data_IF_020953601215
#
_entry.id   IF_020953601215
#
_cell.length_a   1.000
_cell.length_b   1.000
_cell.length_c   1.000
_cell.angle_alpha   90.00
_cell.angle_beta   90.00
_cell.angle_gamma   90.00
#
_symmetry.space_group_name_H-M   'P 1'
#
loop_
_entity.id
_entity.type
_entity.pdbx_description
1 polymer ?
#
# COMPACT_ATOMS: atom_id res chain seq x y z
N UNK A 1 -4.37 13.00 26.99
CA UNK A 1 -3.03 12.33 27.22
C UNK A 1 -2.21 12.09 25.76
N UNK A 2 -2.81 11.63 25.09
CA UNK A 2 -2.32 11.52 23.95
C UNK A 2 -1.50 13.20 23.18
N UNK A 3 -2.70 13.68 22.83
CA UNK A 3 -2.12 14.64 22.64
C UNK A 3 -0.71 15.57 22.75
N UNK A 4 -0.81 15.32 24.45
CA UNK A 4 0.35 16.05 25.19
C UNK A 4 1.49 15.17 24.85
N UNK A 5 1.82 13.86 24.48
CA UNK A 5 2.68 13.06 24.06
C UNK A 5 3.30 13.22 22.80
N UNK A 6 1.90 13.93 21.82
CA UNK A 6 2.61 14.48 20.56
C UNK A 6 3.24 15.64 20.63
N UNK A 7 2.84 16.71 21.23
CA UNK A 7 2.67 17.90 21.75
C UNK A 7 4.65 18.00 22.24
N UNK A 8 4.81 17.14 23.20
CA UNK A 8 6.30 17.26 24.37
C UNK A 8 7.37 16.71 23.24
N UNK A 9 6.95 15.69 22.23
CA UNK A 9 8.24 15.45 21.08
C UNK A 9 9.05 16.46 20.21
N UNK A 10 10.39 16.57 20.67
CA UNK A 10 11.28 16.87 19.08
C UNK A 10 10.90 16.82 18.08
N UNK A 11 10.81 17.88 17.33
CA UNK A 11 10.11 17.67 15.76
C UNK A 11 11.45 16.47 15.27
N UNK A 12 12.31 16.46 15.46
CA UNK A 12 13.51 15.36 14.26
C UNK A 12 13.04 13.90 14.91
N UNK A 13 12.30 13.84 16.59
CA UNK A 13 12.42 12.59 17.26
C UNK A 13 11.90 11.14 16.47
N UNK A 14 10.68 11.25 15.60
CA UNK A 14 9.86 10.59 15.03
C UNK A 14 10.97 10.21 13.53
N UNK A 15 11.83 10.74 13.43
CA UNK A 15 13.11 10.46 11.74
C UNK A 15 13.31 9.22 12.23
N UNK A 16 13.76 8.45 13.12
CA UNK A 16 14.75 7.38 13.42
C UNK A 16 13.48 6.01 13.76
N UNK A 17 13.74 5.27 12.58
CA UNK A 17 12.35 3.83 12.83
C UNK A 17 12.72 3.08 14.44
N UNK A 18 13.59 3.27 15.19
CA UNK A 18 13.66 2.59 16.78
C UNK A 18 12.98 3.96 17.54
N UNK A 19 12.97 4.93 17.25
CA UNK A 19 11.95 6.10 17.78
C UNK A 19 10.61 5.65 17.83
N UNK A 20 10.05 5.83 16.53
CA UNK A 20 8.94 5.71 16.22
C UNK A 20 8.18 4.41 16.78
N UNK A 21 8.76 3.18 16.84
CA UNK A 21 9.23 1.92 17.16
C UNK A 21 8.58 2.12 19.05
N UNK A 22 9.83 3.08 19.64
CA UNK A 22 9.80 3.28 20.61
C UNK A 22 8.13 3.82 21.41
N UNK A 23 7.76 4.71 20.16
CA UNK A 23 6.75 5.33 20.79
C UNK A 23 5.40 4.73 20.46
N UNK A 24 5.14 3.38 19.20
CA UNK A 24 4.46 2.44 18.99
C UNK A 24 4.45 1.66 20.41
N UNK A 25 5.27 0.93 21.42
CA UNK A 25 5.61 0.35 22.04
C UNK A 25 5.12 1.22 23.31
N UNK A 26 4.89 2.29 23.90
CA UNK A 26 4.77 2.98 24.78
C UNK A 26 3.26 3.34 24.94
N UNK A 27 2.97 3.90 23.75
CA UNK A 27 1.25 3.62 23.46
C UNK A 27 0.65 2.65 23.52
N UNK A 28 0.99 1.35 23.03
CA UNK A 28 -0.03 0.15 23.04
C UNK A 28 0.33 0.03 24.86
N UNK A 29 1.25 0.08 25.56
CA UNK A 29 1.58 0.10 26.95
C UNK A 29 0.30 0.53 27.51
N UNK A 30 0.38 2.14 27.00
CA UNK A 30 -1.13 3.22 28.03
C UNK A 30 -2.12 1.98 27.12
N UNK A 31 -2.47 1.77 26.11
CA UNK A 31 -3.91 1.66 25.44
C UNK A 31 -3.93 0.52 26.59
N UNK A 32 -3.19 -0.51 27.25
CA UNK A 32 -3.56 -1.47 27.73
C UNK A 32 -3.94 -0.66 28.95
N UNK A 33 -3.29 0.11 29.44
CA UNK A 33 -3.75 0.32 31.18
C UNK A 33 -4.86 1.31 30.88
N UNK A 34 -5.17 1.57 29.86
CA UNK A 34 -6.41 2.26 29.83
C UNK A 34 -7.91 1.41 29.57
N UNK A 35 -7.67 0.94 28.95
CA UNK A 35 -8.29 -0.73 28.86
C UNK A 35 -8.63 -1.45 29.92
N UNK A 36 -7.69 -1.20 31.05
CA UNK A 36 -7.89 -2.31 32.30
C UNK A 36 -9.15 -1.05 33.15
N UNK A 37 -9.17 -0.03 32.98
CA UNK A 37 -10.27 1.30 33.64
C UNK A 37 -11.07 1.47 32.77
N UNK A 38 -11.11 1.26 31.62
CA UNK A 38 -12.09 2.41 30.75
C UNK A 38 -12.55 1.23 29.56
N UNK A 39 -12.35 -0.19 29.36
CA UNK A 39 -13.22 -1.05 28.56
C UNK A 39 -12.20 -1.38 27.11
N UNK A 40 -12.53 -1.45 25.87
CA UNK A 40 -12.46 -2.17 25.29
C UNK A 40 -10.87 -1.75 24.78
N UNK A 41 -9.88 -2.00 24.60
CA UNK A 41 -8.41 -1.61 24.39
C UNK A 41 -8.75 -1.18 22.03
N UNK A 42 -9.85 -1.51 21.60
CA UNK A 42 -9.47 -0.92 20.22
C UNK A 42 -10.04 0.35 20.38
N UNK A 43 -11.34 0.65 20.66
CA UNK A 43 -12.11 2.16 21.15
C UNK A 43 -10.52 2.50 22.00
N UNK A 44 -9.98 2.70 22.78
CA UNK A 44 -8.95 3.13 23.02
C UNK A 44 -7.60 3.45 22.44
N UNK A 45 -7.28 2.61 21.75
CA UNK A 45 -6.51 2.79 20.07
C UNK A 45 -7.16 3.89 18.80
N UNK A 46 -8.60 3.30 18.96
CA UNK A 46 -9.34 4.65 18.00
C UNK A 46 -8.99 6.08 18.50
N UNK A 47 -9.08 6.26 19.60
CA UNK A 47 -8.86 7.64 20.53
C UNK A 47 -7.75 8.01 20.23
N UNK A 48 -6.96 6.88 20.19
CA UNK A 48 -5.64 7.47 20.17
C UNK A 48 -4.70 7.82 18.78
N UNK A 49 -5.85 6.97 17.40
CA UNK A 49 -5.44 7.56 16.23
C UNK A 49 -6.18 9.00 16.27
N UNK A 50 -7.47 9.07 16.80
CA UNK A 50 -8.29 10.34 16.18
C UNK A 50 -7.13 11.61 16.97
N UNK A 51 -6.56 11.22 18.29
CA UNK A 51 -5.76 12.40 18.44
C UNK A 51 -4.68 12.24 17.34
N UNK A 52 -4.02 11.75 16.98
CA UNK A 52 -3.01 11.84 16.37
C UNK A 52 -3.59 13.12 15.15
N UNK A 53 -4.65 12.39 14.52
CA UNK A 53 -5.53 13.32 13.41
C UNK A 53 -5.66 14.66 13.82
N UNK A 54 -6.00 15.19 15.32
CA UNK A 54 -6.68 16.31 15.30
C UNK A 54 -5.36 17.07 15.56
N UNK A 55 -4.47 16.46 16.86
CA UNK A 55 -2.37 16.73 16.17
C UNK A 55 -2.28 17.65 14.60
N UNK A 56 -2.29 16.36 14.10
CA UNK A 56 -1.46 16.99 12.76
C UNK A 56 -1.96 18.02 12.04
N UNK A 57 -3.70 18.41 12.40
CA UNK A 57 -4.91 18.95 11.44
C UNK A 57 -4.74 20.37 11.88
N UNK A 58 -4.93 20.34 13.53
CA UNK A 58 -4.64 21.77 13.97
C UNK A 58 -3.10 22.22 13.86
N UNK A 59 -1.73 21.65 13.55
CA UNK A 59 -0.16 21.82 13.44
C UNK A 59 -0.49 22.09 11.55
N UNK A 60 -1.20 21.56 10.79
CA UNK A 60 -1.11 21.60 9.86
C UNK A 60 -1.78 23.07 9.45
N UNK A 61 -2.82 23.78 9.88
CA UNK A 61 -3.84 24.75 9.54
C UNK A 61 -3.44 25.78 10.41
N UNK A 62 -2.52 25.57 11.51
CA UNK A 62 -1.62 26.91 11.87
C UNK A 62 -0.73 26.99 11.30
N UNK A 63 -0.09 26.25 10.26
CA UNK A 63 0.65 26.68 9.30
C UNK A 63 0.46 26.96 7.66
N UNK A 64 -0.42 27.86 7.72
CA UNK A 64 -1.19 27.68 6.74
C UNK A 64 -1.42 26.74 5.42
N UNK A 65 -2.26 25.52 6.65
CA UNK A 65 -2.62 24.12 5.25
C UNK A 65 -1.22 23.55 5.10
N UNK A 66 0.40 23.47 5.70
CA UNK A 66 1.00 22.95 5.07
C UNK A 66 1.72 21.85 6.26
N UNK A 67 1.93 21.11 5.66
CA UNK A 67 2.36 19.89 6.56
C UNK A 67 4.49 20.61 7.19
N UNK A 68 4.32 20.39 8.01
CA UNK A 68 5.56 20.65 9.10
C UNK A 68 6.58 19.58 8.98
N UNK A 69 6.19 18.81 8.41
CA UNK A 69 7.02 17.33 8.31
C UNK A 69 7.46 17.41 9.87
N UNK A 70 8.41 15.82 9.84
CA UNK A 70 9.08 15.38 10.90
C UNK A 70 7.65 15.29 12.02
N UNK A 71 8.24 14.87 13.55
CA UNK A 71 7.00 14.86 14.36
C UNK A 71 5.59 14.72 14.21
N UNK A 72 5.15 16.21 13.07
CA UNK A 72 4.20 16.73 13.00
C UNK A 72 3.54 15.56 11.97
N UNK A 73 4.12 15.26 10.97
CA UNK A 73 3.37 13.76 9.89
C UNK A 73 3.89 12.49 10.38
N UNK A 74 4.96 12.02 11.09
CA UNK A 74 5.38 10.87 11.25
C UNK A 74 4.44 10.11 12.09
N UNK A 75 3.81 11.17 13.46
CA UNK A 75 2.79 10.68 14.44
C UNK A 75 1.81 9.86 13.48
N UNK A 76 1.56 10.07 12.17
CA UNK A 76 0.03 9.33 11.59
C UNK A 76 0.92 8.12 11.14
N UNK A 77 2.00 7.77 10.45
CA UNK A 77 2.71 6.58 10.56
C UNK A 77 2.37 6.04 11.88
N UNK A 78 2.95 6.58 13.02
CA UNK A 78 2.90 5.49 14.61
C UNK A 78 1.83 5.25 14.58
N UNK A 79 0.26 6.09 14.29
CA UNK A 79 -0.85 5.59 14.58
C UNK A 79 -1.45 4.56 13.66
N UNK A 80 -0.79 4.51 12.07
CA UNK A 80 -0.73 3.65 11.79
C UNK A 80 -0.58 2.14 11.46
N UNK A 81 0.75 2.33 12.42
CA UNK A 81 1.31 0.77 13.37
C UNK A 81 0.33 0.33 14.62
N UNK A 82 0.17 1.44 15.29
CA UNK A 82 -1.00 0.85 16.42
C UNK A 82 -2.40 0.54 15.83
N UNK A 83 -2.84 1.23 14.62
CA UNK A 83 -4.34 1.04 14.38
C UNK A 83 -4.19 -1.02 13.82
N UNK A 84 -2.78 -0.97 12.76
CA UNK A 84 -2.74 -2.49 12.38
C UNK A 84 -2.57 -2.93 14.05
N UNK A 85 -1.48 -2.90 14.31
CA UNK A 85 -1.52 -3.59 16.03
C UNK A 85 -2.79 -4.54 16.71
N UNK A 86 -3.41 -3.32 16.80
CA UNK A 86 -4.91 -3.37 17.75
C UNK A 86 -5.87 -3.82 16.71
N UNK A 87 -5.80 -3.75 15.38
CA UNK A 87 -6.89 -4.49 15.19
C UNK A 87 -7.73 -3.55 14.80
N UNK A 88 -8.20 -2.25 14.81
CA UNK A 88 -8.75 -1.01 14.66
C UNK A 88 -9.63 -1.01 13.21
N UNK A 89 -11.12 -1.29 13.66
CA UNK A 89 -12.40 -2.14 12.99
C UNK A 89 -13.24 -0.30 12.18
N UNK A 90 -12.70 0.42 12.82
CA UNK A 90 -13.54 1.29 12.40
C UNK A 90 -12.63 2.19 10.91
N UNK A 91 -13.50 1.48 9.43
CA UNK A 91 -12.98 2.13 8.32
C UNK A 91 -12.85 3.41 8.26
N UNK A 92 -13.50 4.15 8.24
CA UNK A 92 -14.01 5.60 8.70
C UNK A 92 -12.86 6.40 8.73
N UNK A 93 -12.43 6.39 10.74
CA UNK A 93 -11.22 6.78 11.02
C UNK A 93 -10.16 6.28 10.61
N UNK A 94 -9.51 5.41 9.50
CA UNK A 94 -8.54 4.58 8.86
C UNK A 94 -8.37 5.55 7.63
N UNK A 95 -10.10 5.48 7.47
CA UNK A 95 -10.20 6.18 5.99
C UNK A 95 -9.24 7.98 6.33
N UNK A 96 -9.82 8.64 7.27
CA UNK A 96 -9.08 9.70 7.50
C UNK A 96 -7.78 9.72 7.86
N UNK A 97 -7.34 8.87 8.29
CA UNK A 97 -6.01 8.33 8.22
C UNK A 97 -5.06 8.51 7.30
N UNK A 98 -5.82 7.46 6.10
CA UNK A 98 -5.30 7.51 5.02
C UNK A 98 -5.26 8.82 3.90
N UNK A 99 -6.00 9.90 4.40
CA UNK A 99 -6.61 11.26 3.62
C UNK A 99 -5.46 11.99 4.15
N UNK A 100 -5.45 11.72 5.65
CA UNK A 100 -4.29 13.01 5.97
C UNK A 100 -2.78 12.71 5.20
N UNK A 101 -2.38 11.36 5.25
CA UNK A 101 -1.15 10.94 4.97
C UNK A 101 -1.13 11.39 3.32
N UNK A 102 -1.95 10.54 2.95
CA UNK A 102 -2.17 11.02 1.15
C UNK A 102 -1.78 12.59 0.68
N UNK A 103 -2.89 13.72 1.74
CA UNK A 103 -2.85 14.76 1.57
C UNK A 103 -1.66 15.17 1.32
N UNK A 104 -0.53 15.34 2.25
CA UNK A 104 0.78 15.50 2.54
C UNK A 104 1.99 15.15 1.25
N UNK A 105 1.99 13.77 1.62
CA UNK A 105 3.08 13.33 0.78
C UNK A 105 2.55 12.45 -0.74
N UNK A 106 1.59 12.71 -1.20
CA UNK A 106 0.90 12.47 -2.63
C UNK A 106 0.92 10.66 -3.34
N UNK A 107 1.42 10.38 -2.35
CA UNK A 107 1.81 8.85 -2.31
C UNK A 107 1.55 8.00 -1.38
N UNK A 108 1.42 6.46 -1.32
CA UNK A 108 1.52 5.81 -0.23
C UNK A 108 2.82 5.06 -0.24
N UNK A 109 3.89 5.59 -0.63
CA UNK A 109 5.15 4.62 -0.54
C UNK A 109 5.65 3.98 0.71
N UNK A 110 5.29 4.80 2.10
CA UNK A 110 5.69 4.28 3.18
C UNK A 110 5.38 3.14 3.63
N UNK A 111 4.03 2.86 3.02
CA UNK A 111 2.88 1.80 3.34
C UNK A 111 2.67 0.37 2.38
N UNK A 112 3.92 0.78 1.60
CA UNK A 112 3.73 -0.09 -0.41
C UNK A 112 5.40 -1.04 0.02
N UNK A 113 6.33 -0.09 0.22
CA UNK A 113 7.69 -0.46 0.00
C UNK A 113 7.96 -1.34 0.32
N UNK A 114 7.89 -1.34 2.18
CA UNK A 114 8.23 -2.52 3.09
C UNK A 114 7.42 -3.80 2.53
N UNK A 115 5.99 -4.09 2.04
CA UNK A 115 5.99 -5.45 1.43
C UNK A 115 6.25 -6.10 -0.16
N UNK A 116 7.10 -5.16 -0.66
CA UNK A 116 7.28 -4.95 -1.83
C UNK A 116 8.92 -6.07 -1.77
N UNK A 117 9.63 -4.57 -1.38
CA UNK A 117 10.91 -5.33 -0.85
C UNK A 117 11.42 -5.42 0.40
N UNK A 118 11.19 -5.99 1.38
CA UNK A 118 11.15 -5.74 2.57
C UNK A 118 11.44 -4.68 3.64
N UNK A 119 11.46 -5.15 5.09
CA UNK A 119 12.43 -3.68 5.70
C UNK A 119 13.24 -3.12 5.34
N UNK A 120 14.30 -4.23 4.99
CA UNK A 120 15.79 -3.64 4.77
C UNK A 120 15.91 -2.87 3.93
N UNK A 121 15.18 -3.18 2.79
CA UNK A 121 15.70 -2.26 1.23
C UNK A 121 14.57 -1.26 0.98
N UNK A 122 13.84 -1.38 1.41
CA UNK A 122 12.72 0.01 1.76
C UNK A 122 13.66 1.23 2.00
N UNK A 123 14.37 0.90 3.14
CA UNK A 123 15.10 2.21 3.68
C UNK A 123 16.45 2.66 2.90
N UNK A 124 17.07 1.84 1.94
CA UNK A 124 17.30 2.44 1.09
C UNK A 124 17.35 2.69 -0.10
N UNK A 125 16.12 2.57 -0.68
CA UNK A 125 15.76 2.91 -1.98
C UNK A 125 14.45 3.67 -1.83
N UNK A 126 14.00 4.05 -0.66
CA UNK A 126 13.10 5.45 -0.21
C UNK A 126 13.26 6.19 0.58
N UNK A 127 14.63 5.92 1.22
CA UNK A 127 14.98 7.06 2.29
C UNK A 127 14.00 6.69 3.61
N UNK A 128 13.09 6.06 3.46
CA UNK A 128 12.26 5.18 4.75
C UNK A 128 12.14 4.00 4.91
N UNK A 129 12.53 3.60 6.39
CA UNK A 129 12.41 2.68 6.93
C UNK A 129 10.88 1.87 7.11
N UNK A 130 10.54 1.00 6.83
CA UNK A 130 8.87 0.32 6.69
C UNK A 130 8.83 0.57 8.64
N UNK A 131 7.44 0.82 9.18
CA UNK A 131 7.39 0.73 10.48
C UNK A 131 7.24 -1.00 10.88
N UNK A 132 6.63 -1.52 10.04
CA UNK A 132 6.89 -3.28 10.06
C UNK A 132 8.14 -4.05 10.36
N UNK A 133 8.36 -4.86 11.13
CA UNK A 133 9.33 -5.55 11.47
C UNK A 133 10.14 -6.94 10.53
N UNK A 134 8.75 -7.30 9.63
CA UNK A 134 9.31 -7.92 8.21
C UNK A 134 8.12 -8.05 6.97
N UNK A 135 8.35 -8.63 6.12
CA UNK A 135 7.83 -8.60 4.92
C UNK A 135 6.59 -9.44 4.81
N UNK A 136 6.26 -10.53 5.15
CA UNK A 136 5.20 -10.34 5.80
C UNK A 136 4.23 -10.10 6.85
N UNK A 137 4.68 -9.19 7.74
CA UNK A 137 4.00 -7.97 8.32
C UNK A 137 3.57 -7.10 7.62
N UNK A 138 4.37 -6.68 6.81
CA UNK A 138 3.80 -5.67 5.65
C UNK A 138 3.25 -6.06 4.59
N UNK A 139 2.96 -7.15 4.23
CA UNK A 139 2.34 -7.66 3.45
C UNK A 139 0.46 -7.54 3.87
N UNK A 140 0.53 -7.92 5.33
CA UNK A 140 -0.40 -8.34 6.02
C UNK A 140 -0.87 -6.20 6.49
N UNK A 141 -0.24 -5.52 6.80
CA UNK A 141 -0.43 -4.57 6.89
C UNK A 141 -1.11 -3.67 5.29
N UNK A 142 -0.40 -3.71 4.34
CA UNK A 142 -0.78 -3.23 3.16
C UNK A 142 -2.59 -4.19 2.90
N UNK A 143 -2.52 -5.14 3.11
CA UNK A 143 -4.17 -5.59 3.25
C UNK A 143 -5.05 -5.16 4.09
N UNK A 144 -4.65 -4.56 5.51
CA UNK A 144 -5.68 -4.09 6.35
C UNK A 144 -5.70 -2.78 5.60
N UNK A 145 -5.08 -2.06 5.35
CA UNK A 145 -5.32 -0.55 4.99
C UNK A 145 -5.79 -0.61 3.66
N UNK A 146 -5.53 -1.69 2.60
CA UNK A 146 -6.29 -1.81 1.20
C UNK A 146 -7.85 -1.73 2.31
N UNK A 147 -8.19 -3.18 2.79
CA UNK A 147 -9.91 -3.32 2.86
C UNK A 147 -9.81 -2.04 3.59
N UNK A 148 -9.47 -1.49 4.60
CA UNK A 148 -10.64 -0.17 5.26
C UNK A 148 -10.30 0.71 4.31
N UNK A 149 -9.65 1.33 3.16
CA UNK A 149 -9.42 2.39 2.19
C UNK A 149 -10.91 2.06 1.31
N UNK A 150 -11.04 0.41 1.07
CA UNK A 150 -12.36 0.17 0.16
C UNK A 150 -13.68 0.71 1.11
N UNK A 151 -13.88 -0.12 2.25
CA UNK A 151 -14.68 0.12 2.75
C UNK A 151 -15.36 1.38 3.43
N UNK A 152 -14.43 2.54 3.65
CA UNK A 152 -14.40 3.98 3.50
C UNK A 152 -14.60 4.39 2.03
N UNK A 153 -14.39 4.02 1.34
CA UNK A 153 -14.33 4.27 -0.45
C UNK A 153 -13.71 5.51 -0.40
N UNK A 154 -12.35 5.45 -0.07
CA UNK A 154 -11.40 5.94 -0.16
C UNK A 154 -10.93 6.61 -2.08
N UNK A 155 -10.57 7.56 -2.44
CA UNK A 155 -10.74 7.92 -3.84
C UNK A 155 -9.65 8.89 -3.89
N UNK A 156 -8.61 9.30 -4.23
CA UNK A 156 -7.97 10.19 -4.19
C UNK A 156 -7.89 10.74 -5.79
N UNK A 157 -7.40 12.26 -6.07
CA UNK A 157 -7.33 12.65 -6.85
C UNK A 157 -6.25 13.35 -7.82
N UNK A 158 -5.57 12.42 -9.22
CA UNK A 158 -4.40 12.55 -9.34
C UNK A 158 -4.48 13.08 -10.77
N UNK A 159 -4.59 14.34 -11.39
CA UNK A 159 -4.67 15.22 -12.63
C UNK A 159 -5.87 15.53 -12.72
N UNK A 160 -6.99 15.29 -11.82
CA UNK A 160 -8.90 15.21 -12.29
C UNK A 160 -8.88 13.82 -12.35
N UNK A 161 -8.53 12.54 -12.27
CA UNK A 161 -8.73 11.71 -12.23
C UNK A 161 -9.08 11.05 -10.78
N UNK A 162 -10.12 10.27 -10.25
CA UNK A 162 -9.58 9.64 -9.30
C UNK A 162 -9.31 8.07 -9.19
N UNK A 163 -8.31 8.28 -8.24
CA UNK A 163 -7.88 6.75 -8.40
C UNK A 163 -7.72 6.18 -6.93
N UNK A 164 -8.13 4.79 -6.54
CA UNK A 164 -8.01 4.36 -5.42
C UNK A 164 -6.76 3.97 -4.71
N UNK A 165 -6.61 3.69 -3.42
CA UNK A 165 -5.14 3.55 -2.52
C UNK A 165 -4.36 2.54 -3.77
N UNK A 166 -5.26 1.48 -3.95
CA UNK A 166 -4.47 0.21 -4.67
C UNK A 166 -3.58 0.65 -5.85
N UNK A 167 -4.13 1.77 -6.68
CA UNK A 167 -3.70 2.26 -8.07
C UNK A 167 -2.98 3.25 -7.71
N UNK A 168 -2.48 4.06 -6.42
CA UNK A 168 -1.81 5.11 -6.61
C UNK A 168 -0.37 4.76 -6.61
N UNK A 169 0.22 5.88 -7.74
CA UNK A 169 1.52 5.46 -8.36
C UNK A 169 2.78 5.96 -7.13
N UNK A 170 3.46 5.03 -7.22
CA UNK A 170 4.67 5.21 -5.99
C UNK A 170 5.51 6.30 -6.62
N UNK A 171 5.78 7.13 -6.14
CA UNK A 171 6.51 8.67 -6.34
C UNK A 171 7.94 8.18 -6.57
N UNK A 172 8.51 7.52 -5.57
CA UNK A 172 10.22 7.32 -5.49
C UNK A 172 10.52 5.73 -6.78
N UNK A 173 9.44 5.22 -7.44
CA UNK A 173 9.70 4.12 -8.53
C UNK A 173 9.13 4.90 -9.85
N UNK A 174 9.54 5.98 -10.57
CA UNK A 174 8.96 6.88 -11.61
C UNK A 174 7.60 6.84 -11.46
N UNK A 175 6.92 7.07 -10.43
CA UNK A 175 5.61 6.86 -11.23
C UNK A 175 4.72 6.06 -11.22
N UNK A 176 5.66 4.92 -11.06
CA UNK A 176 5.06 3.21 -11.56
C UNK A 176 3.51 2.61 -10.57
N UNK A 177 2.85 2.40 -11.27
CA UNK A 177 1.39 1.56 -10.08
C UNK A 177 2.15 0.30 -9.55
N UNK A 178 1.80 0.09 -8.34
CA UNK A 178 2.15 -0.59 -7.40
C UNK A 178 2.39 -2.05 -7.65
N UNK A 179 1.28 -2.46 -8.97
CA UNK A 179 1.28 -3.73 -9.55
C UNK A 179 2.18 -3.98 -10.51
N UNK A 180 2.71 -2.58 -11.44
CA UNK A 180 3.84 -2.30 -12.49
C UNK A 180 5.04 -3.14 -11.33
N UNK A 181 5.58 -2.00 -10.32
CA UNK A 181 6.90 -2.79 -9.87
C UNK A 181 6.68 -3.36 -9.01
N UNK A 182 5.72 -4.34 -8.59
CA UNK A 182 5.38 -5.83 -8.28
C UNK A 182 6.01 -6.66 -9.26
N UNK A 183 5.76 -6.54 -10.39
CA UNK A 183 6.45 -6.93 -11.83
C UNK A 183 7.86 -7.27 -12.28
N UNK A 184 7.97 -5.93 -12.19
CA UNK A 184 9.40 -5.48 -12.19
C UNK A 184 10.30 -5.71 -11.08
N UNK A 185 10.17 -6.17 -10.44
CA UNK A 185 10.60 -7.00 -9.25
C UNK A 185 10.50 -8.86 -8.86
N UNK A 186 9.45 -8.97 -9.72
CA UNK A 186 9.20 -10.87 -9.67
C UNK A 186 8.50 -11.26 -8.04
N UNK A 187 7.28 -9.93 -8.09
CA UNK A 187 6.83 -10.30 -6.39
C UNK A 187 5.79 -10.58 -6.62
N UNK A 188 5.36 -11.99 -6.57
CA UNK A 188 3.70 -12.68 -6.87
C UNK A 188 3.01 -12.60 -5.74
N UNK A 189 3.47 -12.82 -4.81
CA UNK A 189 2.44 -12.78 -3.44
C UNK A 189 1.78 -11.55 -3.55
N UNK A 190 2.56 -10.13 -3.67
CA UNK A 190 2.02 -8.48 -3.44
C UNK A 190 1.61 -8.76 -4.79
N UNK A 191 1.66 -8.91 -5.68
CA UNK A 191 1.02 -8.68 -6.45
C UNK A 191 -0.72 -9.25 -6.79
N UNK A 192 -0.95 -10.36 -5.95
CA UNK A 192 -1.59 -11.20 -6.13
C UNK A 192 -2.63 -10.38 -4.94
N UNK A 193 -1.92 -10.52 -3.63
CA UNK A 193 -3.45 -9.12 -2.64
C UNK A 193 -3.18 -7.73 -3.69
N UNK A 194 -2.21 -6.98 -4.51
CA UNK A 194 -2.74 -5.41 -5.42
C UNK A 194 -4.21 -6.18 -6.39
N UNK A 195 -4.35 -7.27 -6.68
CA UNK A 195 -4.99 -7.63 -7.66
C UNK A 195 -6.30 -8.03 -6.84
N UNK A 196 -6.03 -8.66 -5.91
CA UNK A 196 -7.32 -9.09 -4.91
C UNK A 196 -8.49 -7.86 -5.00
N UNK A 197 -7.42 -6.59 -4.36
CA UNK A 197 -7.77 -5.46 -4.27
C UNK A 197 -8.33 -4.77 -5.00
N UNK A 198 -8.57 -5.47 -6.38
CA UNK A 198 -8.68 -5.35 -7.77
C UNK A 198 -7.52 -3.81 -8.35
N UNK A 199 -6.58 -3.85 -8.27
CA UNK A 199 -5.36 -2.94 -9.16
C UNK A 199 -5.53 -3.31 -10.15
N UNK A 200 -5.57 -2.36 -11.59
CA UNK A 200 -5.30 -2.03 -12.39
C UNK A 200 -4.15 -2.73 -13.43
N UNK A 201 -4.12 -3.90 -14.02
CA UNK A 201 -3.08 -4.45 -14.71
C UNK A 201 -2.06 -3.45 -16.04
N UNK A 202 -3.24 -2.51 -16.63
CA UNK A 202 -3.31 -1.72 -17.53
C UNK A 202 -3.95 -0.40 -17.46
N UNK A 203 -3.36 0.77 -18.07
CA UNK A 203 -3.67 1.99 -17.92
C UNK A 203 -2.98 2.49 -18.84
N UNK A 204 -3.70 3.45 -19.64
CA UNK A 204 -3.93 4.30 -21.25
C UNK A 204 -2.72 4.88 -21.07
N UNK A 205 -1.80 5.28 -21.55
CA UNK A 205 -0.41 6.10 -21.58
C UNK A 205 0.43 6.24 -20.62
N UNK A 206 0.39 4.96 -19.60
CA UNK A 206 1.23 4.89 -18.37
C UNK A 206 1.88 3.72 -18.26
N UNK A 207 3.50 3.33 -17.72
CA UNK A 207 3.29 2.48 -17.61
C UNK A 207 2.71 1.49 -16.61
N UNK A 208 2.42 0.13 -17.47
CA UNK A 208 1.25 -0.61 -16.77
C UNK A 208 2.37 -2.14 -16.65
N UNK A 209 1.49 -3.10 -15.78
CA UNK A 209 2.46 -4.13 -15.45
C UNK A 209 2.11 -5.06 -16.47
N UNK A 210 0.94 -5.03 -17.55
CA UNK A 210 1.46 -5.97 -18.56
C UNK A 210 2.44 -5.45 -19.45
N UNK A 211 2.89 -4.39 -19.42
CA UNK A 211 4.47 -3.74 -20.28
C UNK A 211 5.68 -4.19 -19.66
N UNK A 212 5.71 -4.15 -18.22
CA UNK A 212 6.66 -4.38 -17.72
C UNK A 212 6.65 -6.27 -17.83
N UNK A 213 6.03 -6.83 -17.68
CA UNK A 213 5.81 -7.76 -17.93
C UNK A 213 6.03 -8.40 -19.24
N UNK A 214 5.75 -8.44 -20.63
CA UNK A 214 6.04 -8.54 -21.53
C UNK A 214 7.71 -8.12 -21.57
N UNK A 215 7.99 -7.03 -21.66
CA UNK A 215 9.28 -6.52 -21.53
C UNK A 215 9.99 -8.03 -20.93
N UNK A 216 9.94 -8.15 -19.39
CA UNK A 216 10.63 -9.07 -18.25
C UNK A 216 10.68 -10.46 -19.07
N UNK A 217 10.24 -11.05 -19.57
CA UNK A 217 9.64 -11.97 -20.79
C UNK A 217 10.64 -12.58 -21.92
N UNK A 218 10.61 -11.04 -22.84
CA UNK A 218 11.52 -11.26 -23.77
C UNK A 218 13.09 -10.75 -23.69
N UNK A 219 13.37 -10.38 -22.49
CA UNK A 219 14.89 -9.92 -21.96
C UNK A 219 15.02 -11.92 -21.63
N UNK A 220 14.18 -12.62 -21.05
CA UNK A 220 15.24 -13.67 -20.44
C UNK A 220 14.47 -14.81 -20.95
N UNK A 221 14.06 -15.21 -22.32
CA UNK A 221 12.84 -16.45 -22.82
C UNK A 221 13.65 -17.87 -22.40
N UNK A 222 14.79 -18.08 -22.24
CA UNK A 222 15.72 -19.42 -21.82
C UNK A 222 15.59 -19.77 -20.67
N UNK A 223 15.58 -18.76 -19.74
CA UNK A 223 15.42 -19.06 -17.70
C UNK A 223 14.59 -18.31 -17.53
N UNK A 224 13.21 -18.73 -17.30
CA UNK A 224 12.57 -17.81 -16.78
C UNK A 224 12.18 -18.11 -15.04
N UNK A 225 12.40 -16.61 -14.14
CA UNK A 225 12.37 -17.03 -13.00
C UNK A 225 10.86 -17.37 -12.72
N UNK A 226 11.01 -18.95 -11.56
CA UNK A 226 9.95 -18.84 -11.20
C UNK A 226 8.86 -17.99 -10.89
N UNK A 227 9.15 -17.21 -10.15
CA UNK A 227 8.60 -16.04 -9.51
C UNK A 227 7.62 -14.64 -10.69
N UNK A 228 8.64 -14.55 -11.80
CA UNK A 228 8.20 -14.13 -12.89
C UNK A 228 6.75 -14.86 -13.68
N UNK A 229 7.02 -16.03 -14.32
CA UNK A 229 5.94 -17.20 -14.28
C UNK A 229 4.71 -16.84 -13.66
N UNK A 230 5.05 -16.78 -12.05
CA UNK A 230 3.99 -17.10 -10.80
C UNK A 230 3.10 -15.36 -11.65
N UNK A 231 3.77 -14.26 -11.93
CA UNK A 231 3.61 -13.04 -11.61
C UNK A 231 2.80 -12.90 -13.44
N UNK A 232 3.30 -13.94 -14.52
CA UNK A 232 2.56 -14.13 -15.54
C UNK A 232 1.54 -14.51 -15.29
N UNK A 233 1.28 -15.57 -14.96
CA UNK A 233 0.10 -16.66 -14.69
C UNK A 233 -1.02 -15.53 -13.82
N UNK A 234 -0.60 -15.62 -12.73
CA UNK A 234 -1.28 -14.00 -11.67
C UNK A 234 -2.08 -12.96 -13.04
N UNK A 235 -1.02 -12.00 -13.56
CA UNK A 235 -1.84 -11.02 -14.13
C UNK A 235 -2.59 -11.61 -14.89
N UNK A 236 -2.31 -12.96 -16.18
CA UNK A 236 -3.23 -13.64 -16.80
C UNK A 236 -4.57 -13.76 -16.39
N UNK A 237 -4.97 -14.12 -15.14
CA UNK A 237 -5.85 -14.23 -14.85
C UNK A 237 -7.06 -13.07 -14.81
N UNK A 238 -6.33 -12.28 -14.94
CA UNK A 238 -7.07 -10.60 -14.57
C UNK A 238 -7.95 -9.94 -16.15
N UNK A 239 -7.17 -10.80 -16.83
CA UNK A 239 -6.70 -10.10 -18.57
C UNK A 239 -7.34 -10.57 -18.99
N UNK A 240 -8.51 -10.62 -20.15
CA UNK A 240 -8.95 -10.96 -20.88
C UNK A 240 -8.25 -11.27 -22.38
N UNK A 241 -7.72 -10.06 -22.50
CA UNK A 241 -6.94 -10.16 -23.87
C UNK A 241 -5.75 -9.57 -23.60
N UNK A 242 -4.46 -9.44 -23.96
CA UNK A 242 -2.87 -8.58 -24.45
C UNK A 242 -3.27 -8.19 -25.08
N UNK A 243 -3.61 -6.52 -25.25
CA UNK A 243 -3.69 -5.29 -26.18
C UNK A 243 -1.89 -5.63 -26.82
N UNK A 244 -2.22 -5.69 -28.46
CA UNK A 244 -1.20 -5.63 -28.98
C UNK A 244 -0.51 -4.26 -28.74
N UNK A 245 1.10 -4.53 -28.37
CA UNK A 245 2.17 -3.44 -27.99
C UNK A 245 2.23 -2.47 -29.33
N UNK A 246 1.84 -0.70 -29.32
CA UNK A 246 1.32 0.06 -30.44
C UNK A 246 3.13 0.27 -31.47
N UNK A 247 4.33 0.17 -30.19
CA UNK A 247 5.63 0.19 -30.58
C UNK A 247 6.83 -0.85 -31.00
N UNK A 248 6.26 -2.14 -31.40
CA UNK A 248 6.71 -2.93 -31.80
C UNK A 248 7.16 -3.75 -33.18
N UNK A 249 7.61 -2.89 -34.08
CA UNK A 249 8.19 -3.38 -35.24
C UNK A 249 8.15 -4.77 -35.13
N UNK A 250 6.73 -5.57 -35.70
CA UNK A 250 6.60 -7.17 -36.05
C UNK A 250 7.14 -7.95 -35.19
N UNK A 251 8.18 -8.21 -33.76
CA UNK A 251 8.61 -9.13 -33.68
C UNK A 251 9.16 -9.36 -32.46
N UNK A 252 7.77 -9.10 -31.25
CA UNK A 252 7.96 -9.98 -29.95
C UNK A 252 6.70 -10.44 -30.05
N UNK A 253 6.13 -11.76 -30.84
CA UNK A 253 5.48 -12.79 -30.75
C UNK A 253 6.92 -13.76 -30.24
N UNK A 254 6.57 -14.19 -28.87
CA UNK A 254 7.67 -15.21 -27.85
C UNK A 254 7.09 -16.10 -28.86
N UNK A 255 7.47 -16.79 -29.73
CA UNK A 255 7.11 -18.08 -30.15
C UNK A 255 7.40 -19.38 -29.45
N UNK A 256 5.96 -19.88 -29.44
CA UNK A 256 6.20 -21.40 -28.42
C UNK A 256 5.49 -20.98 -26.52
N UNK A 257 5.23 -19.76 -26.50
CA UNK A 257 4.01 -19.66 -25.00
C UNK A 257 2.61 -19.31 -25.84
N UNK A 258 2.11 -20.30 -25.22
CA UNK A 258 0.44 -20.20 -25.52
C UNK A 258 0.20 -19.46 -24.41
N UNK A 259 0.87 -18.28 -23.84
CA UNK A 259 0.08 -17.40 -22.93
C UNK A 259 -1.03 -17.18 -22.47
N UNK A 260 -2.01 -17.16 -23.61
CA UNK A 260 -3.76 -17.43 -23.45
C UNK A 260 -4.44 -18.66 -23.77
N UNK A 261 -4.63 -19.17 -23.15
CA UNK A 261 -5.91 -20.64 -23.09
C UNK A 261 -6.48 -20.10 -24.12
N UNK A 262 -6.62 -21.03 -25.13
CA UNK A 262 -7.35 -20.99 -26.73
C UNK A 262 -8.78 -20.76 -26.34
N UNK A 263 -9.56 -20.59 -25.15
CA UNK A 263 -10.93 -20.59 -24.56
C UNK A 263 -10.77 -19.23 -23.99
N UNK A 264 -10.71 -18.13 -24.08
CA UNK A 264 -11.90 -16.90 -23.00
C UNK A 264 -12.54 -16.39 -23.78
N UNK A 265 -13.94 -16.39 -23.09
CA UNK A 265 -14.72 -15.49 -23.32
C UNK A 265 -14.53 -13.86 -23.59
N UNK A 266 -15.54 -13.22 -24.21
CA UNK A 266 -15.45 -11.54 -24.46
C UNK A 266 -15.24 -10.95 -23.73
N UNK A 267 -15.88 -11.41 -22.12
CA UNK A 267 -15.58 -10.31 -20.92
C UNK A 267 -14.68 -10.91 -20.36
N UNK A 268 -13.92 -10.18 -19.78
CA UNK A 268 -12.66 -9.76 -17.85
C UNK A 268 -14.01 -11.30 -17.54
N UNK A 269 -13.47 -12.10 -17.02
CA UNK A 269 -13.66 -12.70 -15.26
C UNK A 269 -14.13 -11.92 -14.59
N UNK A 270 -14.66 -11.09 -13.63
CA UNK A 270 -14.55 -10.66 -12.42
C UNK A 270 -14.42 -11.74 -11.75
N UNK A 271 -12.75 -11.00 -10.58
CA UNK A 271 -12.31 -11.91 -9.59
C UNK A 271 -13.31 -12.10 -8.49
N UNK A 272 -14.43 -11.65 -8.48
CA UNK A 272 -14.72 -12.05 -7.31
C UNK A 272 -14.93 -13.67 -6.75
N UNK A 273 -14.25 -14.14 -7.71
CA UNK A 273 -14.02 -15.72 -6.99
C UNK A 273 -12.75 -15.93 -6.67
N UNK A 274 -11.72 -14.82 -6.45
CA UNK A 274 -10.64 -14.45 -5.42
C UNK A 274 -10.66 -14.02 -4.35
N UNK A 275 -11.50 -13.17 -4.35
CA UNK A 275 -12.48 -12.42 -3.10
C UNK A 275 -12.13 -13.80 -2.15
N UNK A 276 -11.53 -13.76 -1.23
CA UNK A 276 -11.76 -14.01 -0.05
C UNK A 276 -12.76 -14.23 0.89
N UNK A 277 -13.61 -15.07 0.39
CA UNK A 277 -14.99 -14.90 1.24
C UNK A 277 -14.51 -15.18 2.71
N UNK A 278 -13.69 -14.28 3.72
CA UNK A 278 -13.50 -14.22 4.92
C UNK A 278 -14.78 -15.00 5.40
N UNK A 279 -14.95 -15.98 6.13
CA UNK A 279 -16.19 -16.53 6.86
C UNK A 279 -15.45 -15.93 7.88
N UNK A 280 -16.88 -14.51 8.34
CA UNK A 280 -16.81 -14.38 10.16
C UNK A 280 -17.23 -15.68 10.58
N UNK A 281 -16.04 -15.76 11.44
CA UNK A 281 -16.62 -16.09 12.94
C UNK A 281 -16.12 -15.83 14.11
#
# INVERSE_FOLDING_TARGET
>A
YFENVFTELDRSYLFAKYKRKELVDYLSNVIKGCSNAEGNPKEVCETAVQCALDFHTTTKGNNGQICLMGKYHNVLYVVAKLAFDWKVGDSMLIGELLNAIYQCERTFDRLITGAIFGPRASGVISGWKSDFNSREENIKAVEYFLEHANHAKCEYNIKGVRTRLVDIPMESYARSSPVAVSVQVCCPDILLVLLQFGAKVYIDNAPCAIEVLVRKLGEQPQNLNKDLIECCRTIMRTVANIPKPVDIEDNVYIPGYNLLPTRRTISCPELQHLLIVIYFL
#
